data_IF_984754608139
#
_entry.id   IF_984754608139
#
_cell.length_a   1.000
_cell.length_b   1.000
_cell.length_c   1.000
_cell.angle_alpha   90.00
_cell.angle_beta   90.00
_cell.angle_gamma   90.00
#
_symmetry.space_group_name_H-M   'P 1'
#
loop_
_entity.id
_entity.type
_entity.pdbx_description
1 polymer ?
#
# COMPACT_ATOMS: atom_id res chain seq x y z
N UNK A 1 -3.19 -23.07 4.80
CA UNK A 1 -3.11 -21.93 3.32
C UNK A 1 -1.37 -21.52 3.26
N UNK A 2 -0.55 -21.46 2.05
CA UNK A 2 0.42 -20.61 1.82
C UNK A 2 -0.10 -19.08 1.92
N UNK A 3 0.56 -18.28 2.50
CA UNK A 3 0.31 -16.59 2.09
C UNK A 3 0.55 -16.33 1.19
N UNK A 4 0.20 -16.06 0.37
CA UNK A 4 0.90 -15.77 -1.30
C UNK A 4 1.66 -14.12 -1.41
N UNK A 5 2.57 -14.42 -1.70
CA UNK A 5 3.72 -13.43 -1.54
C UNK A 5 4.04 -12.94 -2.75
N UNK A 6 4.55 -11.62 -3.05
CA UNK A 6 5.37 -10.96 -4.39
C UNK A 6 6.27 -11.82 -5.33
N UNK A 7 6.90 -12.48 -4.22
CA UNK A 7 7.61 -12.97 -4.93
C UNK A 7 7.36 -14.28 -5.58
N UNK A 8 5.97 -14.91 -5.53
CA UNK A 8 5.32 -16.15 -5.81
C UNK A 8 4.80 -15.40 -7.47
N UNK A 9 5.04 -13.96 -7.53
CA UNK A 9 4.23 -13.51 -9.49
C UNK A 9 5.60 -13.52 -9.87
N UNK A 10 5.54 -13.86 -11.29
CA UNK A 10 6.83 -14.15 -12.41
C UNK A 10 6.49 -12.16 -13.17
N UNK A 11 7.13 -12.27 -13.64
CA UNK A 11 7.16 -11.36 -15.23
C UNK A 11 5.77 -11.34 -16.00
N UNK A 12 5.44 -12.20 -16.64
CA UNK A 12 4.17 -13.07 -16.71
C UNK A 12 2.77 -12.45 -16.16
N UNK A 13 2.88 -12.57 -14.93
CA UNK A 13 1.84 -11.50 -14.06
C UNK A 13 1.78 -10.44 -14.27
N UNK A 14 2.75 -10.25 -14.38
CA UNK A 14 2.69 -7.78 -14.26
C UNK A 14 2.81 -7.26 -14.52
N UNK A 15 3.65 -7.80 -15.78
CA UNK A 15 3.97 -7.02 -17.23
C UNK A 15 2.73 -6.23 -17.77
N UNK A 16 2.66 -4.98 -17.88
CA UNK A 16 1.85 -4.18 -18.20
C UNK A 16 0.32 -4.29 -17.44
N UNK A 17 0.60 -5.29 -16.15
CA UNK A 17 -0.73 -4.57 -15.48
C UNK A 17 -0.84 -4.07 -14.53
N UNK A 18 -2.14 -3.76 -14.23
CA UNK A 18 -2.28 -2.73 -13.05
C UNK A 18 -2.26 -3.15 -11.67
N UNK A 19 -1.52 -2.68 -11.28
CA UNK A 19 -1.26 -3.20 -10.32
C UNK A 19 -1.44 -2.67 -8.73
N UNK A 20 -2.95 -2.16 -7.79
CA UNK A 20 -2.55 -1.52 -6.93
C UNK A 20 -2.07 -2.39 -5.57
N UNK A 21 -1.59 -1.27 -5.20
CA UNK A 21 -0.42 -1.46 -4.03
C UNK A 21 -1.12 -0.45 -2.35
N UNK A 22 -1.37 -1.23 -1.83
CA UNK A 22 -1.72 -0.42 -0.57
C UNK A 22 -0.29 0.08 0.13
N UNK A 23 -0.11 1.05 0.54
CA UNK A 23 1.43 1.63 1.46
C UNK A 23 0.97 2.54 2.28
N UNK A 24 1.92 2.28 3.53
CA UNK A 24 1.70 3.88 4.64
C UNK A 24 2.34 4.55 4.61
N UNK A 25 2.03 5.93 3.89
CA UNK A 25 2.61 7.54 3.70
C UNK A 25 2.26 8.13 4.76
N UNK A 26 1.82 7.77 5.60
CA UNK A 26 1.38 8.55 6.93
C UNK A 26 2.53 8.86 7.71
N UNK A 27 3.63 9.39 7.02
CA UNK A 27 4.17 10.78 7.39
C UNK A 27 4.45 11.44 8.05
N UNK A 28 5.08 11.92 9.38
CA UNK A 28 4.92 13.38 10.03
C UNK A 28 5.16 14.64 8.91
N UNK A 29 4.60 15.38 9.10
CA UNK A 29 5.21 16.89 8.60
C UNK A 29 5.28 17.88 9.65
N UNK A 30 5.50 19.54 9.46
CA UNK A 30 6.06 20.27 10.05
C UNK A 30 4.65 21.40 9.64
N UNK A 31 4.91 22.31 10.48
CA UNK A 31 3.55 23.46 10.37
C UNK A 31 3.53 24.17 9.31
N UNK A 32 4.71 23.65 8.30
CA UNK A 32 4.37 24.31 6.91
C UNK A 32 4.33 23.00 5.44
N UNK A 33 3.69 22.00 6.09
CA UNK A 33 3.42 21.22 5.43
C UNK A 33 4.92 20.17 5.02
N UNK A 34 5.81 19.87 5.22
CA UNK A 34 6.95 19.84 4.76
C UNK A 34 6.96 18.40 5.71
N UNK A 35 7.83 17.25 4.76
CA UNK A 35 7.86 15.81 5.56
C UNK A 35 9.25 16.38 5.84
N UNK A 36 9.02 16.01 7.40
CA UNK A 36 10.11 15.55 8.43
C UNK A 36 10.59 14.40 8.56
N UNK A 37 10.19 13.13 8.31
CA UNK A 37 10.89 11.86 8.58
C UNK A 37 9.94 11.18 7.15
N UNK A 38 10.96 10.59 5.97
CA UNK A 38 10.46 9.74 5.07
C UNK A 38 10.22 8.58 5.37
N UNK A 39 10.96 8.19 6.59
CA UNK A 39 11.09 6.18 6.58
C UNK A 39 9.90 5.65 5.81
N UNK A 40 8.93 5.67 6.09
CA UNK A 40 7.67 5.21 5.43
C UNK A 40 7.72 5.08 4.27
N UNK A 41 7.84 6.34 3.68
CA UNK A 41 8.19 6.05 2.12
C UNK A 41 9.45 5.33 1.78
N UNK A 42 10.53 5.40 1.94
CA UNK A 42 11.85 4.30 1.93
C UNK A 42 11.26 3.32 1.86
N UNK A 43 10.76 2.81 2.95
CA UNK A 43 10.44 1.28 3.26
C UNK A 43 9.16 0.69 2.44
N UNK A 44 8.10 1.32 1.64
CA UNK A 44 7.88 0.74 0.45
C UNK A 44 8.54 0.83 -0.72
N UNK A 45 9.76 1.81 -1.23
CA UNK A 45 10.50 1.64 -2.18
C UNK A 45 10.45 0.13 -2.92
N UNK A 46 11.19 -0.51 -1.84
CA UNK A 46 11.50 -1.88 -2.62
C UNK A 46 10.59 -2.89 -3.29
N UNK A 47 8.59 -2.77 -2.84
CA UNK A 47 8.11 -3.19 -3.59
C UNK A 47 7.77 -2.52 -4.59
N UNK A 48 7.52 -1.23 -4.92
CA UNK A 48 7.66 -0.04 -5.83
C UNK A 48 8.48 -0.56 -6.65
N UNK A 49 9.76 -0.42 -6.98
CA UNK A 49 11.06 -0.44 -7.92
C UNK A 49 10.45 -2.12 -8.21
N UNK A 50 10.55 -3.06 -7.36
CA UNK A 50 9.82 -4.64 -7.87
C UNK A 50 8.95 -4.31 -8.72
N UNK A 51 8.15 -4.16 -8.72
CA UNK A 51 6.65 -3.84 -9.70
C UNK A 51 7.13 -3.46 -11.43
N UNK A 52 7.73 -2.06 -10.54
CA UNK A 52 8.08 -0.92 -12.34
C UNK A 52 9.18 -1.85 -12.88
N UNK A 53 9.88 -2.91 -11.92
CA UNK A 53 11.15 -3.41 -12.64
C UNK A 53 10.27 -4.35 -13.54
N UNK A 54 9.24 -4.85 -13.47
CA UNK A 54 8.55 -6.27 -14.18
C UNK A 54 8.03 -5.38 -14.98
N UNK A 55 7.70 -4.24 -15.36
CA UNK A 55 6.60 -3.27 -16.18
C UNK A 55 5.26 -3.20 -15.55
N UNK A 56 5.08 -4.11 -14.49
CA UNK A 56 3.82 -3.28 -13.81
C UNK A 56 3.39 -1.78 -14.12
N UNK A 57 1.91 -1.49 -13.94
CA UNK A 57 1.52 -0.45 -13.92
C UNK A 57 0.99 0.04 -12.46
N UNK A 58 2.07 1.05 -11.50
CA UNK A 58 1.81 0.71 -9.98
C UNK A 58 0.85 1.74 -9.69
N UNK A 59 -0.38 0.95 -8.95
CA UNK A 59 -1.11 2.50 -8.66
C UNK A 59 -1.20 2.25 -6.87
N UNK A 60 -0.48 3.35 -6.28
CA UNK A 60 -0.37 3.35 -4.89
C UNK A 60 -1.73 4.19 -4.19
N UNK A 61 -2.35 3.33 -3.17
CA UNK A 61 -3.41 3.94 -2.29
C UNK A 61 -2.68 3.60 -1.18
N UNK A 62 -3.00 4.78 -0.12
CA UNK A 62 -2.36 5.40 0.95
C UNK A 62 -3.11 6.36 1.65
N UNK A 63 -3.35 6.01 2.91
CA UNK A 63 -3.86 7.05 4.19
C UNK A 63 -2.44 7.76 4.19
N UNK A 64 -3.38 9.47 5.02
CA UNK A 64 -2.68 10.18 5.74
C UNK A 64 -3.63 10.77 6.48
N UNK A 65 -3.22 10.96 8.24
CA UNK A 65 -3.83 11.62 9.05
C UNK A 65 -5.38 11.04 9.02
N UNK A 66 -5.88 11.34 9.92
CA UNK A 66 -7.21 11.35 10.22
C UNK A 66 -8.29 12.29 10.01
N UNK A 67 -8.76 12.58 8.62
CA UNK A 67 -9.65 13.37 7.92
C UNK A 67 -11.13 13.74 8.13
N UNK A 68 -11.59 11.93 8.82
CA UNK A 68 -12.61 11.27 9.22
C UNK A 68 -13.67 11.54 8.13
N UNK A 69 -13.59 10.85 7.16
CA UNK A 69 -14.22 10.51 5.84
C UNK A 69 -14.78 12.44 4.94
N UNK A 70 -13.66 13.32 5.34
CA UNK A 70 -13.84 14.49 4.71
C UNK A 70 -12.94 15.06 3.51
N UNK A 71 -13.10 15.59 2.64
CA UNK A 71 -11.33 16.25 2.42
C UNK A 71 -10.73 17.43 3.47
N UNK A 72 -9.80 17.33 3.22
CA UNK A 72 -8.77 18.43 4.31
C UNK A 72 -7.54 18.59 3.68
N UNK A 73 -7.48 19.97 2.89
CA UNK A 73 -6.34 20.60 2.08
C UNK A 73 -5.14 20.22 2.74
N UNK A 74 -5.24 20.16 4.42
CA UNK A 74 -3.83 19.58 4.74
C UNK A 74 -3.24 18.54 4.84
N UNK A 75 -4.45 17.46 4.67
CA UNK A 75 -3.60 16.20 4.77
C UNK A 75 -4.34 15.32 2.68
N UNK A 76 -3.74 16.25 1.96
CA UNK A 76 -3.81 15.87 0.92
C UNK A 76 -2.44 15.19 0.95
N UNK A 77 -2.32 14.25 -0.23
CA UNK A 77 -1.25 13.57 -0.21
C UNK A 77 -0.13 13.95 -1.05
N UNK A 78 0.01 15.56 -2.32
CA UNK A 78 0.76 16.23 -2.69
C UNK A 78 2.00 16.13 -2.42
N UNK A 79 2.65 16.39 -1.08
CA UNK A 79 4.24 16.53 -0.59
C UNK A 79 4.41 15.06 -0.53
N UNK A 80 4.08 14.02 -0.25
CA UNK A 80 4.47 12.68 -0.20
C UNK A 80 4.42 12.36 -1.75
N UNK A 81 3.74 12.76 -2.97
CA UNK A 81 3.91 12.56 -4.12
C UNK A 81 5.10 13.15 -4.68
N UNK A 82 5.67 14.67 -4.42
CA UNK A 82 6.73 15.01 -4.57
C UNK A 82 8.14 14.48 -4.67
N UNK A 83 7.79 13.99 -3.27
CA UNK A 83 8.85 12.93 -2.00
C UNK A 83 9.06 12.05 -2.83
N UNK A 84 8.22 11.17 -3.10
CA UNK A 84 8.14 9.65 -3.88
C UNK A 84 8.70 9.85 -5.11
N UNK A 85 8.44 10.36 -6.36
CA UNK A 85 8.98 11.36 -7.71
C UNK A 85 10.67 11.59 -7.21
N UNK A 86 10.91 12.13 -5.83
CA UNK A 86 12.62 12.36 -5.60
C UNK A 86 13.31 11.10 -5.35
N UNK A 87 12.66 10.51 -4.55
CA UNK A 87 12.95 8.93 -4.07
C UNK A 87 13.04 7.77 -5.27
N UNK A 88 12.25 8.14 -6.27
CA UNK A 88 12.60 6.80 -7.13
C UNK A 88 13.01 7.79 -8.31
N UNK A 89 13.02 8.77 -8.96
CA UNK A 89 14.01 9.45 -9.84
C UNK A 89 12.68 9.50 -10.73
N UNK A 90 11.59 9.21 -10.88
CA UNK A 90 10.44 9.22 -12.19
C UNK A 90 9.54 10.41 -11.78
N UNK A 91 8.50 10.45 -12.34
CA UNK A 91 7.54 11.48 -12.06
C UNK A 91 6.49 10.63 -11.35
N UNK A 92 5.61 10.85 -10.81
CA UNK A 92 4.71 10.41 -9.54
C UNK A 92 3.70 11.49 -9.75
N UNK A 93 2.60 10.83 -10.70
CA UNK A 93 0.83 11.62 -10.70
C UNK A 93 0.26 11.69 -9.23
N UNK A 94 -0.42 12.40 -8.97
CA UNK A 94 -1.22 12.45 -8.02
C UNK A 94 -2.83 12.78 -8.73
N UNK A 95 -3.97 11.87 -8.18
CA UNK A 95 -4.93 12.41 -8.59
C UNK A 95 -5.70 13.31 -7.62
N UNK A 96 -6.99 13.48 -7.91
CA UNK A 96 -7.75 14.29 -7.33
C UNK A 96 -8.46 13.97 -6.44
N UNK A 97 -8.59 12.49 -6.57
CA UNK A 97 -9.88 11.86 -5.82
C UNK A 97 -8.85 10.11 -6.23
N UNK A 98 -9.29 9.60 -4.82
CA UNK A 98 -9.11 7.73 -5.10
C UNK A 98 -9.70 7.22 -5.95
N UNK A 99 -11.09 7.06 -6.33
CA UNK A 99 -12.01 6.89 -7.20
C UNK A 99 -12.96 7.84 -7.99
N UNK A 100 -13.12 7.52 -9.24
CA UNK A 100 -13.81 8.41 -10.54
C UNK A 100 -13.14 8.82 -11.59
N UNK A 101 -13.59 9.77 -12.18
CA UNK A 101 -12.84 10.08 -13.93
C UNK A 101 -11.60 10.46 -13.96
N UNK A 102 -11.06 11.07 -13.03
CA UNK A 102 -9.49 11.23 -13.04
C UNK A 102 -8.72 10.79 -12.49
N UNK A 103 -9.23 9.13 -11.69
CA UNK A 103 -8.40 8.38 -11.16
C UNK A 103 -8.34 7.24 -12.30
N UNK A 104 -9.63 6.88 -12.65
CA UNK A 104 -9.43 6.21 -14.38
C UNK A 104 -8.72 6.91 -15.25
N UNK A 105 -8.77 8.03 -15.52
CA UNK A 105 -8.01 8.78 -16.57
C UNK A 105 -6.82 8.32 -16.14
N UNK A 106 -6.35 8.61 -15.19
CA UNK A 106 -4.85 9.06 -15.09
C UNK A 106 -3.76 7.38 -15.05
N UNK A 107 -4.61 6.33 -14.31
CA UNK A 107 -4.40 4.98 -14.27
C UNK A 107 -4.53 4.67 -15.61
N UNK A 108 -5.40 4.56 -16.25
CA UNK A 108 -5.10 4.29 -18.22
C UNK A 108 -4.30 4.73 -18.64
N UNK A 109 -3.65 5.84 -18.60
CA UNK A 109 -2.61 6.81 -19.20
C UNK A 109 -1.20 6.14 -18.56
N UNK A 110 -1.09 5.20 -17.50
CA UNK A 110 -0.13 4.86 -17.21
C UNK A 110 0.45 3.86 -18.44
N UNK A 111 1.88 4.40 -18.49
CA UNK A 111 2.67 3.34 -18.86
C UNK A 111 3.24 2.30 -18.66
N UNK A 112 4.29 1.50 -18.89
CA UNK A 112 4.72 0.03 -18.08
C UNK A 112 5.78 0.47 -17.28
N UNK A 113 6.46 0.29 -15.90
CA UNK A 113 6.70 0.82 -15.23
C UNK A 113 6.40 2.25 -14.72
N UNK A 114 5.15 2.91 -14.70
CA UNK A 114 4.82 3.91 -14.49
C UNK A 114 4.15 3.88 -13.33
N UNK A 115 4.15 5.19 -12.37
CA UNK A 115 3.37 5.12 -11.05
C UNK A 115 2.46 6.38 -11.08
N UNK A 116 1.40 6.09 -10.23
CA UNK A 116 0.75 7.08 -10.13
C UNK A 116 -0.12 6.93 -8.50
N UNK A 117 -0.10 7.92 -7.39
CA UNK A 117 -0.58 8.03 -6.23
C UNK A 117 -1.93 8.35 -6.57
N UNK A 118 -2.68 7.81 -6.13
CA UNK A 118 -4.30 8.25 -5.72
C UNK A 118 -4.21 8.76 -4.42
N UNK A 119 -5.61 9.97 -4.26
CA UNK A 119 -5.67 10.73 -3.31
C UNK A 119 -5.80 10.24 -1.98
N UNK A 120 -5.89 10.61 -0.61
CA UNK A 120 -6.24 10.51 0.38
C UNK A 120 -7.17 9.22 0.46
N UNK A 121 -7.34 8.10 0.77
CA UNK A 121 -8.41 7.24 0.98
C UNK A 121 -9.33 7.07 2.18
N UNK A 122 -8.71 7.83 3.09
CA UNK A 122 -9.51 8.22 4.40
C UNK A 122 -10.25 10.11 4.01
N UNK A 123 -10.21 10.62 2.99
CA UNK A 123 -11.20 11.06 2.59
C UNK A 123 -12.92 11.31 1.92
N UNK A 124 -12.56 9.43 2.15
CA UNK A 124 -14.24 8.92 2.25
C UNK A 124 -14.31 7.93 3.24
N UNK A 125 -15.29 8.72 4.01
CA UNK A 125 -16.13 7.56 5.49
C UNK A 125 -16.06 5.93 4.83
N UNK A 126 -16.48 5.83 4.13
CA UNK A 126 -16.59 4.46 3.11
C UNK A 126 -15.33 3.93 3.11
N UNK A 127 -14.12 3.87 3.00
CA UNK A 127 -12.95 3.29 3.59
C UNK A 127 -13.08 3.08 4.98
N UNK A 128 -12.95 3.46 6.27
CA UNK A 128 -13.06 2.92 7.53
C UNK A 128 -14.50 2.31 7.83
N UNK A 129 -15.40 2.03 6.97
CA UNK A 129 -16.61 1.58 6.82
C UNK A 129 -16.65 0.19 6.31
N UNK A 130 -15.43 0.15 5.61
CA UNK A 130 -14.76 -1.07 4.32
C UNK A 130 -16.16 -1.37 3.54
N UNK A 131 -17.01 -0.43 3.23
CA UNK A 131 -18.14 -0.28 2.28
C UNK A 131 -17.46 -0.83 1.09
N UNK A 132 -18.49 -2.26 0.70
CA UNK A 132 -18.31 -2.98 -0.35
C UNK A 132 -18.22 -1.95 -1.98
N UNK A 133 -19.08 -1.27 -2.24
CA UNK A 133 -19.03 -0.11 -3.58
C UNK A 133 -18.07 0.45 -3.59
N UNK A 134 -17.64 0.83 -2.71
CA UNK A 134 -15.89 1.83 -2.43
C UNK A 134 -15.01 0.93 -2.72
N UNK A 135 -15.31 -0.46 -2.21
CA UNK A 135 -13.68 -1.30 -2.55
C UNK A 135 -14.35 -2.19 -4.05
N UNK A 136 -15.11 -2.36 -4.14
CA UNK A 136 -15.39 -2.59 -5.83
C UNK A 136 -14.79 -1.35 -7.00
N UNK A 137 -14.83 -0.09 -6.64
CA UNK A 137 -14.64 1.08 -7.13
C UNK A 137 -12.92 1.28 -7.08
N UNK A 138 -12.47 1.24 -5.72
CA UNK A 138 -10.94 0.97 -6.17
C UNK A 138 -10.40 -0.49 -6.80
N UNK A 139 -11.32 -1.28 -6.99
CA UNK A 139 -10.50 -2.63 -6.92
C UNK A 139 -10.79 -2.46 -8.89
N UNK A 140 -11.56 -1.99 -9.44
CA UNK A 140 -12.12 -1.75 -11.11
C UNK A 140 -10.36 -0.74 -11.76
N UNK A 141 -10.09 -0.04 -10.73
CA UNK A 141 -8.66 0.72 -11.26
C UNK A 141 -7.61 -0.38 -11.28
N UNK A 142 -7.80 -2.02 -11.20
CA UNK A 142 -6.77 -2.81 -11.31
C UNK A 142 -6.68 -4.11 -11.56
N UNK A 143 -6.12 -4.67 -11.63
CA UNK A 143 -5.70 -6.31 -11.69
C UNK A 143 -5.39 -7.21 -10.73
N UNK A 144 -4.47 -6.35 -10.31
CA UNK A 144 -3.68 -7.04 -9.02
C UNK A 144 -3.34 -6.41 -7.87
N UNK A 145 -3.67 -6.86 -6.59
CA UNK A 145 -3.61 -6.27 -5.34
C UNK A 145 -2.14 -6.75 -4.48
N UNK A 146 -1.66 -5.75 -3.91
CA UNK A 146 -0.43 -5.82 -3.06
C UNK A 146 -0.95 -5.32 -2.02
N UNK A 147 -0.58 -5.73 -0.71
CA UNK A 147 -0.60 -5.02 0.64
C UNK A 147 0.65 -5.29 1.55
N UNK A 148 1.35 -3.90 1.62
CA UNK A 148 2.54 -3.48 1.57
C UNK A 148 2.63 -2.59 2.99
N UNK A 149 1.54 -2.39 3.63
CA UNK A 149 0.91 -1.39 4.36
C UNK A 149 0.59 -2.07 5.86
N UNK A 150 1.67 -2.78 6.87
CA UNK A 150 2.07 -3.19 7.82
C UNK A 150 1.32 -2.94 8.70
N UNK A 151 1.42 -1.43 9.09
CA UNK A 151 1.02 -0.71 10.33
C UNK A 151 -0.60 -0.65 9.54
N UNK A 152 -1.69 -0.76 9.15
CA UNK A 152 -2.92 -0.73 8.72
C UNK A 152 -3.20 -2.24 8.17
N UNK A 153 -2.66 -3.24 7.99
CA UNK A 153 -3.42 -4.47 8.03
C UNK A 153 -3.98 -5.35 9.05
N UNK A 154 -4.07 -5.03 10.26
CA UNK A 154 -5.15 -5.35 11.29
C UNK A 154 -6.27 -5.00 11.03
N UNK A 155 -6.64 -3.58 10.70
CA UNK A 155 -7.66 -2.96 10.45
C UNK A 155 -8.59 -3.43 8.77
N UNK A 156 -10.03 -4.11 8.92
CA UNK A 156 -10.62 -4.45 8.20
C UNK A 156 -10.87 -3.00 7.15
N UNK A 157 -10.54 -2.18 6.72
CA UNK A 157 -10.88 -1.34 5.16
C UNK A 157 -11.00 -1.45 4.09
N UNK A 158 -11.61 -0.74 3.58
CA UNK A 158 -12.01 -0.93 1.79
C UNK A 158 -11.20 -1.18 1.16
N UNK A 159 -9.57 -0.12 1.34
CA UNK A 159 -8.29 -0.96 0.50
C UNK A 159 -7.62 -1.50 0.99
N UNK A 160 -7.28 -2.27 2.46
CA UNK A 160 -7.02 -3.72 2.88
C UNK A 160 -7.43 -4.84 2.54
N UNK A 161 -8.76 -4.89 3.22
CA UNK A 161 -9.71 -5.85 3.49
C UNK A 161 -10.72 -6.29 2.09
N UNK A 162 -11.51 -4.57 2.11
CA UNK A 162 -12.51 -5.01 0.99
C UNK A 162 -12.12 -5.62 -0.30
N UNK A 163 -11.36 -4.77 -0.83
CA UNK A 163 -10.49 -4.77 -2.57
C UNK A 163 -10.24 -6.20 -2.70
N UNK A 164 -9.97 -7.02 -1.70
CA UNK A 164 -9.45 -8.31 -1.56
C UNK A 164 -10.71 -9.13 -2.46
N UNK A 165 -11.49 -8.96 -2.16
CA UNK A 165 -12.61 -9.67 -2.62
C UNK A 165 -12.94 -9.86 -4.08
N UNK A 166 -12.45 -8.70 -4.67
CA UNK A 166 -12.58 -8.00 -6.13
C UNK A 166 -11.35 -8.42 -6.84
N UNK A 167 -10.49 -8.21 -6.39
CA UNK A 167 -8.83 -8.66 -6.66
C UNK A 167 -8.57 -9.84 -6.75
N UNK A 168 -7.64 -10.50 -8.17
CA UNK A 168 -6.82 -12.31 -7.83
C UNK A 168 -6.32 -12.02 -8.48
N UNK A 169 -5.22 -12.34 -8.55
CA UNK A 169 -4.49 -12.30 -7.12
C UNK A 169 -4.20 -11.12 -6.26
N UNK A 170 -4.32 -11.63 -4.96
CA UNK A 170 -4.17 -10.46 -3.86
C UNK A 170 -2.85 -11.15 -2.77
N UNK A 171 -1.78 -10.19 -2.86
CA UNK A 171 -0.35 -10.87 -2.13
C UNK A 171 -0.10 -9.56 -1.20
N UNK A 172 1.39 -10.44 -0.36
CA UNK A 172 1.43 -9.39 0.64
C UNK A 172 2.99 -8.81 -0.22
N UNK A 173 3.31 -7.52 0.13
CA UNK A 173 4.54 -6.77 -0.42
C UNK A 173 6.04 -7.24 0.46
N UNK A 174 7.30 -6.98 -0.19
CA UNK A 174 8.35 -7.08 0.65
C UNK A 174 8.15 -6.62 1.93
N UNK A 175 7.73 -5.38 2.23
CA UNK A 175 7.41 -5.09 3.75
C UNK A 175 6.69 -5.29 4.68
N UNK A 176 5.76 -5.99 3.74
CA UNK A 176 4.89 -7.03 4.95
C UNK A 176 5.58 -8.75 4.90
N UNK A 177 6.13 -8.87 4.04
CA UNK A 177 6.90 -10.03 4.18
C UNK A 177 7.59 -10.35 5.17
N UNK A 178 8.71 -9.04 5.08
CA UNK A 178 9.64 -9.02 6.23
C UNK A 178 9.05 -8.72 7.76
N UNK A 179 8.03 -7.62 7.75
CA UNK A 179 7.32 -7.93 9.12
C UNK A 179 7.28 -9.03 9.94
N UNK A 180 6.41 -10.11 8.78
CA UNK A 180 5.69 -11.02 9.10
C UNK A 180 6.70 -12.32 9.28
N UNK A 181 7.64 -11.81 8.52
CA UNK A 181 8.68 -12.88 8.93
C UNK A 181 9.96 -12.98 10.24
N UNK A 182 9.74 -11.34 10.83
CA UNK A 182 10.30 -11.12 12.13
C UNK A 182 9.13 -11.69 13.39
N UNK A 183 7.85 -11.34 13.20
CA UNK A 183 6.81 -11.71 14.11
C UNK A 183 7.10 -13.79 14.36
N UNK A 184 7.57 -14.18 13.05
CA UNK A 184 7.48 -15.44 13.24
C UNK A 184 8.95 -15.63 14.21
N UNK A 185 9.64 -15.51 13.89
CA UNK A 185 11.35 -15.45 14.61
C UNK A 185 11.10 -15.33 15.90
N UNK A 186 10.16 -14.26 16.69
CA UNK A 186 10.33 -13.82 17.79
C UNK A 186 8.91 -14.93 18.33
N UNK A 187 8.58 -14.87 17.96
CA UNK A 187 7.31 -16.92 18.24
C UNK A 187 8.03 -17.86 18.79
N UNK A 188 9.00 -18.03 17.78
CA UNK A 188 9.98 -19.11 17.85
C UNK A 188 11.03 -19.10 19.11
N UNK A 189 11.46 -17.75 19.26
CA UNK A 189 12.74 -17.62 20.75
C UNK A 189 12.39 -17.46 21.77
N UNK A 190 10.94 -17.32 21.60
CA UNK A 190 9.74 -17.24 23.69
C UNK A 190 9.31 -18.51 23.53
N UNK A 191 9.21 -19.68 22.17
CA UNK A 191 8.94 -20.83 22.85
C UNK A 191 10.01 -21.47 23.35
N UNK A 192 11.17 -20.97 22.59
CA UNK A 192 12.42 -21.74 22.82
C UNK A 192 12.78 -21.75 24.53
N UNK A 193 12.08 -20.37 24.92
CA UNK A 193 13.08 -19.94 26.04
C UNK A 193 12.13 -20.18 27.36
N UNK A 194 11.04 -20.94 27.10
CA UNK A 194 10.03 -20.68 27.75
C UNK A 194 10.09 -22.80 27.81
N UNK A 195 10.49 -23.53 27.15
CA UNK A 195 10.86 -24.72 27.56
C UNK A 195 12.34 -24.92 28.38
N UNK A 196 13.45 -23.90 28.45
CA UNK A 196 14.23 -23.76 29.32
C UNK A 196 13.63 -23.53 30.88
N UNK A 197 12.75 -23.51 31.83
CA UNK A 197 11.92 -23.35 32.31
C UNK A 197 11.86 -24.44 33.83
N UNK A 198 12.22 -25.62 33.12
CA UNK A 198 10.88 -27.07 33.78
C UNK A 198 12.64 -27.88 33.98
N UNK A 199 13.17 -27.58 34.66
CA UNK A 199 14.34 -28.08 35.29
C UNK A 199 14.69 -27.98 36.54
N UNK A 200 14.00 -28.28 37.84
CA UNK A 200 14.89 -28.48 38.91
C UNK A 200 13.61 -28.78 39.87
N UNK A 201 13.34 -29.98 40.06
CA UNK A 201 13.10 -30.48 41.49
C UNK A 201 12.93 -32.10 41.40
#
# INVERSE_FOLDING_TARGET
MAKRTLASLGAEDLRGKRVLVRVDFNVPQDDSGAITDDTRIRAALPTISFLRDLGAKVILAAHFGRPKGKVNEGMRLTQVAARLSDLLGVPVEKTESCVGPDAEAKVAALEEGGVVLLENVRFFAEEEGNDPAFAEKLASLAEVYVNDAFGAAHRAHASTEGVTKFLNPSVAGHLMEKELASLQGDRKSTRLNSSHLVISY
#
